data_IF_255138755772
#
_entry.id   IF_255138755772
#
_cell.length_a   1.000
_cell.length_b   1.000
_cell.length_c   1.000
_cell.angle_alpha   90.00
_cell.angle_beta   90.00
_cell.angle_gamma   90.00
#
_symmetry.space_group_name_H-M   'P 1'
#
loop_
_entity.id
_entity.type
_entity.pdbx_description
1 polymer ?
#
# COMPACT_ATOMS: atom_id res chain seq x y z
N UNK A 1 25.45 0.84 45.85
CA UNK A 1 25.19 -0.20 45.41
C UNK A 1 24.92 -0.05 43.97
N UNK A 2 26.24 -0.83 43.72
CA UNK A 2 26.90 -0.48 42.17
C UNK A 2 25.84 -1.56 41.16
N UNK A 3 25.27 -0.62 40.16
CA UNK A 3 24.75 -0.94 38.98
C UNK A 3 26.10 -2.03 37.96
N UNK A 4 25.64 -3.19 37.93
CA UNK A 4 26.53 -4.11 37.26
C UNK A 4 25.77 -4.02 35.88
N UNK A 5 26.56 -3.03 35.19
CA UNK A 5 26.07 -3.37 33.85
C UNK A 5 26.30 -4.30 32.81
N UNK A 6 25.83 -5.56 33.27
CA UNK A 6 26.28 -6.50 32.50
C UNK A 6 26.30 -6.22 31.14
N UNK A 7 26.99 -5.96 30.64
CA UNK A 7 27.41 -5.46 28.72
C UNK A 7 27.17 -6.68 28.09
N UNK A 8 25.82 -6.96 27.93
CA UNK A 8 25.45 -8.05 26.99
C UNK A 8 25.92 -8.09 25.49
N UNK A 9 27.03 -8.34 25.34
CA UNK A 9 27.64 -8.22 24.30
C UNK A 9 26.68 -8.49 22.58
N UNK A 10 26.35 -7.32 21.83
CA UNK A 10 24.76 -7.87 21.03
C UNK A 10 25.67 -8.57 19.65
N UNK A 11 25.08 -9.35 19.38
CA UNK A 11 25.02 -10.36 18.29
C UNK A 11 25.56 -9.59 16.79
N UNK A 12 26.91 -10.03 16.57
CA UNK A 12 26.89 -9.65 15.05
C UNK A 12 26.21 -9.90 13.96
N UNK A 13 26.16 -9.19 12.88
CA UNK A 13 25.22 -9.57 11.74
C UNK A 13 26.00 -10.78 11.27
N UNK A 14 24.87 -11.71 10.67
CA UNK A 14 25.78 -12.94 10.15
C UNK A 14 26.30 -12.86 8.79
N UNK A 15 25.53 -11.82 7.66
CA UNK A 15 26.52 -11.57 6.80
C UNK A 15 28.24 -11.64 6.71
N UNK A 16 28.68 -11.60 5.73
CA UNK A 16 30.55 -11.80 5.59
C UNK A 16 31.02 -10.64 6.34
N UNK A 17 32.06 -10.36 7.00
CA UNK A 17 32.39 -9.04 6.78
C UNK A 17 31.46 -7.83 7.20
N UNK A 18 30.52 -7.98 8.14
CA UNK A 18 29.80 -7.03 8.26
C UNK A 18 30.15 -6.69 9.77
N UNK A 19 30.92 -5.50 10.14
CA UNK A 19 31.10 -5.38 11.77
C UNK A 19 29.77 -4.79 12.19
N UNK A 20 28.57 -4.49 12.05
CA UNK A 20 27.12 -4.27 12.58
C UNK A 20 26.36 -4.78 13.67
N UNK A 21 25.85 -4.70 14.56
CA UNK A 21 25.22 -5.54 15.41
C UNK A 21 23.76 -5.68 15.09
N UNK A 22 23.13 -6.53 15.77
CA UNK A 22 22.21 -7.18 15.51
C UNK A 22 21.06 -6.77 16.82
N UNK A 23 20.03 -6.48 17.08
CA UNK A 23 18.75 -6.37 17.67
C UNK A 23 18.13 -7.62 17.98
N UNK A 24 17.61 -7.52 19.45
CA UNK A 24 16.23 -8.54 19.27
C UNK A 24 16.38 -10.12 18.50
N UNK A 25 17.62 -10.72 19.08
CA UNK A 25 17.83 -12.14 18.39
C UNK A 25 18.15 -12.07 16.80
N UNK A 26 18.12 -11.17 16.05
CA UNK A 26 18.18 -11.41 14.63
C UNK A 26 19.07 -11.81 13.90
N UNK A 27 19.36 -12.12 12.97
CA UNK A 27 20.44 -12.92 12.36
C UNK A 27 21.40 -11.14 11.82
N UNK A 28 20.74 -11.17 11.22
CA UNK A 28 21.06 -9.67 10.78
C UNK A 28 20.64 -8.43 10.60
N UNK A 29 21.81 -7.57 10.81
CA UNK A 29 21.35 -5.94 11.10
C UNK A 29 20.30 -5.54 9.98
N UNK A 30 20.04 -3.94 10.45
CA UNK A 30 19.14 -3.32 9.37
C UNK A 30 19.68 -3.33 7.84
N UNK A 31 20.94 -2.87 7.41
CA UNK A 31 21.19 -2.99 6.35
C UNK A 31 21.29 -4.10 5.79
N UNK A 32 21.17 -5.22 5.80
CA UNK A 32 20.80 -6.62 6.00
C UNK A 32 19.90 -7.55 5.82
N UNK A 33 18.88 -6.66 6.56
CA UNK A 33 17.21 -7.14 6.06
C UNK A 33 16.89 -8.47 5.79
N UNK A 34 17.43 -7.61 3.96
CA UNK A 34 16.74 -8.57 3.15
C UNK A 34 17.34 -10.01 2.96
N UNK A 35 18.53 -9.71 4.01
CA UNK A 35 18.80 -11.64 3.83
C UNK A 35 17.99 -12.50 4.93
N UNK A 36 16.89 -12.12 5.56
CA UNK A 36 15.66 -12.54 6.20
C UNK A 36 14.87 -13.02 5.60
N UNK A 37 14.82 -14.41 5.38
CA UNK A 37 13.69 -15.47 4.28
C UNK A 37 12.67 -14.51 4.58
N UNK A 38 11.91 -14.16 5.67
CA UNK A 38 10.80 -13.59 5.32
C UNK A 38 10.84 -12.11 5.04
N UNK A 39 11.59 -11.23 4.78
CA UNK A 39 11.84 -10.23 3.94
C UNK A 39 12.09 -10.11 3.08
N UNK A 40 12.94 -11.07 2.60
CA UNK A 40 12.94 -11.58 1.22
C UNK A 40 11.88 -12.27 0.22
N UNK A 41 11.32 -12.83 1.03
CA UNK A 41 9.53 -13.23 0.31
C UNK A 41 8.98 -11.73 0.47
N UNK A 42 8.83 -11.15 1.27
CA UNK A 42 8.13 -9.76 1.12
C UNK A 42 8.86 -8.58 -0.03
N UNK A 43 9.87 -8.93 -0.06
CA UNK A 43 10.32 -7.84 -1.14
C UNK A 43 9.99 -8.69 -2.82
N UNK A 44 10.25 -9.67 -2.56
CA UNK A 44 9.63 -10.64 -4.14
C UNK A 44 8.16 -10.46 -3.82
N UNK A 45 7.49 -10.34 -3.23
CA UNK A 45 6.09 -10.04 -3.02
C UNK A 45 5.56 -8.52 -3.49
N UNK A 46 6.55 -7.42 -3.32
CA UNK A 46 6.49 -6.21 -3.27
C UNK A 46 7.15 -5.98 -4.89
N UNK A 47 8.04 -6.49 -5.12
CA UNK A 47 8.41 -6.52 -6.93
C UNK A 47 7.30 -7.72 -7.67
N UNK A 48 6.55 -8.24 -7.80
CA UNK A 48 5.90 -9.09 -8.56
C UNK A 48 4.65 -7.87 -8.50
N UNK A 49 4.17 -7.08 -7.80
CA UNK A 49 3.35 -6.29 -7.39
C UNK A 49 3.73 -5.37 -8.48
N UNK A 50 4.58 -4.48 -8.28
CA UNK A 50 5.35 -3.57 -9.35
C UNK A 50 5.45 -3.75 -10.36
N UNK A 51 5.81 -5.17 -10.84
CA UNK A 51 5.85 -5.54 -12.57
C UNK A 51 4.35 -6.03 -12.67
N UNK A 52 3.28 -6.11 -12.15
CA UNK A 52 2.18 -6.20 -12.00
C UNK A 52 1.26 -4.69 -12.73
N UNK A 53 1.66 -3.65 -11.78
CA UNK A 53 1.40 -2.18 -11.79
C UNK A 53 1.99 -1.43 -13.12
N UNK A 54 3.44 -2.06 -13.56
CA UNK A 54 3.84 -1.66 -14.52
C UNK A 54 3.08 -2.04 -16.29
N UNK A 55 2.46 -3.17 -16.34
CA UNK A 55 1.75 -3.61 -17.14
C UNK A 55 0.51 -3.10 -17.74
N UNK A 56 0.33 -2.43 -16.52
CA UNK A 56 -1.55 -1.77 -16.32
C UNK A 56 -1.38 -0.42 -17.42
N UNK A 57 -2.83 0.02 -18.15
CA UNK A 57 -2.79 1.22 -18.92
C UNK A 57 -3.14 2.56 -17.71
N UNK A 58 -3.23 3.35 -17.93
CA UNK A 58 -2.86 4.62 -16.87
C UNK A 58 -4.35 4.50 -16.86
N UNK A 59 -5.56 4.24 -17.55
CA UNK A 59 -6.68 4.03 -16.86
C UNK A 59 -7.41 2.50 -15.58
N UNK A 60 -6.42 1.80 -15.91
CA UNK A 60 -6.60 0.44 -15.19
C UNK A 60 -5.60 1.21 -13.70
N UNK A 61 -4.43 1.71 -13.92
CA UNK A 61 -4.16 2.21 -12.65
C UNK A 61 -4.82 3.52 -11.91
N UNK A 62 -5.44 3.98 -12.63
CA UNK A 62 -6.69 5.03 -11.58
C UNK A 62 -7.90 3.88 -11.36
N UNK A 63 -8.31 2.64 -11.73
CA UNK A 63 -9.31 1.87 -11.31
C UNK A 63 -9.33 1.38 -10.32
N UNK A 64 -7.80 1.20 -10.10
CA UNK A 64 -7.14 0.79 -9.12
C UNK A 64 -6.96 1.30 -7.92
N UNK A 65 -6.45 2.71 -7.93
CA UNK A 65 -6.58 3.57 -6.55
C UNK A 65 -8.20 4.09 -6.50
N UNK A 66 -9.18 4.00 -7.27
CA UNK A 66 -10.68 4.41 -6.69
C UNK A 66 -10.95 3.02 -6.13
N UNK A 67 -10.84 1.84 -6.42
CA UNK A 67 -11.39 0.80 -5.74
C UNK A 67 -10.38 0.85 -4.44
N UNK A 68 -9.33 0.69 -4.26
CA UNK A 68 -8.42 1.78 -3.15
C UNK A 68 -9.19 2.25 -2.28
N UNK A 69 -9.33 3.30 -2.54
CA UNK A 69 -9.99 4.32 -1.60
C UNK A 69 -11.53 4.40 -1.35
N UNK A 70 -12.55 3.24 -2.18
CA UNK A 70 -13.74 3.00 -1.94
C UNK A 70 -13.68 1.93 -1.03
N UNK A 71 -12.58 0.76 -0.81
CA UNK A 71 -12.35 -0.29 0.31
C UNK A 71 -11.95 0.48 1.87
N UNK A 72 -11.23 1.27 1.49
CA UNK A 72 -10.61 2.36 2.72
C UNK A 72 -12.33 2.80 3.75
N UNK A 73 -13.05 3.63 2.79
CA UNK A 73 -13.75 4.78 2.98
C UNK A 73 -15.60 3.47 3.24
N UNK A 74 -15.72 3.14 2.21
CA UNK A 74 -16.92 1.92 1.73
C UNK A 74 -17.57 3.14 0.50
N UNK A 75 -17.80 4.46 1.26
CA UNK A 75 -18.69 5.03 0.07
C UNK A 75 -18.11 6.86 0.24
N UNK A 76 -18.14 6.63 -0.81
CA UNK A 76 -17.46 8.21 -1.63
C UNK A 76 -18.37 9.25 -2.10
N UNK A 77 -18.27 10.72 -2.33
CA UNK A 77 -19.01 11.45 -2.99
C UNK A 77 -17.85 11.40 -4.56
N UNK A 78 -18.73 11.70 -5.55
CA UNK A 78 -17.72 12.21 -7.06
C UNK A 78 -16.91 13.09 -6.28
N UNK A 79 -17.06 14.18 -5.90
CA UNK A 79 -16.23 15.13 -5.28
C UNK A 79 -15.28 14.85 -4.35
N UNK A 80 -15.65 13.65 -3.14
CA UNK A 80 -14.86 13.29 -2.11
C UNK A 80 -13.61 12.50 -2.91
N UNK A 81 -13.64 11.75 -4.37
CA UNK A 81 -13.12 10.86 -5.05
C UNK A 81 -12.15 11.78 -5.66
N UNK A 82 -12.80 12.81 -6.30
CA UNK A 82 -11.75 13.70 -6.98
C UNK A 82 -10.40 14.41 -6.29
N UNK A 83 -11.38 14.51 -4.70
CA UNK A 83 -10.88 15.32 -4.16
C UNK A 83 -9.16 14.65 -3.77
N UNK A 84 -9.34 13.25 -3.03
CA UNK A 84 -8.98 12.18 -2.51
C UNK A 84 -7.65 11.88 -3.69
N UNK A 85 -7.96 11.70 -5.35
CA UNK A 85 -6.76 11.03 -6.01
C UNK A 85 -6.49 12.64 -6.77
N UNK A 86 -6.81 12.91 -6.50
CA UNK A 86 -6.18 14.94 -7.18
C UNK A 86 -6.86 15.04 -8.82
N UNK A 87 -8.03 14.79 -8.97
CA UNK A 87 -8.56 14.36 -10.22
C UNK A 87 -9.38 15.64 -10.84
N UNK A 88 -9.55 15.84 -12.10
CA UNK A 88 -10.68 16.85 -12.47
C UNK A 88 -12.41 16.20 -11.86
N UNK A 89 -13.19 16.79 -11.54
CA UNK A 89 -14.50 16.49 -11.21
C UNK A 89 -15.17 15.72 -12.63
N UNK A 90 -14.52 16.15 -14.07
CA UNK A 90 -15.25 16.08 -15.14
C UNK A 90 -14.47 14.29 -15.62
N UNK A 91 -13.30 14.82 -15.05
CA UNK A 91 -12.80 12.95 -15.75
C UNK A 91 -13.45 11.71 -14.44
N UNK A 92 -13.41 12.43 -13.03
CA UNK A 92 -13.89 11.49 -12.25
C UNK A 92 -15.38 10.82 -12.49
N UNK A 93 -15.92 11.50 -13.07
CA UNK A 93 -16.94 11.25 -13.84
C UNK A 93 -17.29 10.30 -15.11
N UNK A 94 -16.20 10.68 -15.36
CA UNK A 94 -16.00 9.82 -16.49
C UNK A 94 -15.40 8.49 -16.08
N UNK A 95 -14.57 8.07 -15.11
CA UNK A 95 -14.12 7.11 -14.92
C UNK A 95 -15.03 6.20 -14.32
N UNK A 96 -15.72 7.05 -13.25
CA UNK A 96 -16.48 5.93 -12.55
C UNK A 96 -18.16 5.77 -13.43
N UNK A 97 -18.18 6.49 -14.41
CA UNK A 97 -18.81 5.69 -15.29
C UNK A 97 -18.57 4.33 -16.48
N UNK A 98 -17.34 4.30 -16.69
CA UNK A 98 -16.78 3.20 -16.88
C UNK A 98 -17.13 1.98 -16.07
N UNK A 99 -16.54 2.50 -14.74
CA UNK A 99 -16.59 1.82 -13.73
C UNK A 99 -17.56 0.76 -13.17
N UNK A 100 -18.85 1.76 -13.75
CA UNK A 100 -19.95 1.42 -13.19
C UNK A 100 -20.11 0.39 -14.23
N UNK A 101 -20.04 0.52 -15.75
CA UNK A 101 -20.36 -0.41 -16.90
C UNK A 101 -19.40 -1.82 -16.97
N UNK A 102 -18.23 -1.42 -16.30
CA UNK A 102 -17.43 -2.95 -15.90
C UNK A 102 -18.29 -3.89 -14.76
N UNK A 103 -19.45 -3.35 -14.11
CA UNK A 103 -20.07 -3.76 -12.73
C UNK A 103 -19.09 -4.03 -11.33
N UNK A 104 -17.96 -2.90 -11.60
CA UNK A 104 -17.08 -2.67 -10.58
C UNK A 104 -17.47 -2.19 -9.12
N UNK A 105 -18.30 -1.00 -9.89
CA UNK A 105 -18.92 -0.49 -8.87
C UNK A 105 -20.68 -0.13 -8.81
N UNK A 106 -20.75 0.42 -7.60
CA UNK A 106 -22.78 1.06 -7.61
C UNK A 106 -22.71 2.60 -7.75
N UNK A 107 -23.38 3.06 -8.36
CA UNK A 107 -23.39 4.22 -7.96
C UNK A 107 -25.01 5.14 -7.76
N UNK A 108 -24.92 5.64 -6.34
CA UNK A 108 -26.19 5.86 -5.59
C UNK A 108 -26.20 7.25 -5.26
N UNK A 109 -27.22 8.12 -5.21
CA UNK A 109 -27.31 9.67 -4.22
C UNK A 109 -27.70 9.22 -2.80
N UNK A 110 -27.08 10.18 -2.43
CA UNK A 110 -26.99 10.12 -0.68
C UNK A 110 -28.14 11.19 -0.15
N UNK A 111 -28.49 11.22 1.31
CA UNK A 111 -29.85 12.08 1.52
C UNK A 111 -29.61 13.47 1.40
N UNK A 112 -28.13 13.92 0.84
CA UNK A 112 -27.75 15.26 -0.03
C UNK A 112 -28.01 15.21 -1.36
N UNK A 113 -28.47 14.29 -2.13
CA UNK A 113 -28.88 14.12 -3.25
C UNK A 113 -27.34 14.41 -3.77
N UNK A 114 -26.56 14.34 -3.74
CA UNK A 114 -25.07 14.30 -3.94
C UNK A 114 -24.66 12.83 -4.61
N UNK A 115 -24.30 12.82 -5.68
CA UNK A 115 -23.98 11.24 -6.63
C UNK A 115 -22.61 10.58 -5.71
N UNK A 116 -23.40 9.14 -5.22
CA UNK A 116 -21.93 8.90 -4.55
C UNK A 116 -21.82 7.39 -4.96
N UNK A 117 -20.11 6.83 -4.75
CA UNK A 117 -20.23 5.25 -5.13
C UNK A 117 -19.40 4.49 -4.39
N UNK A 118 -19.84 3.17 -4.25
CA UNK A 118 -19.98 2.29 -3.48
C UNK A 118 -19.09 1.08 -4.70
N UNK A 119 -18.18 0.13 -3.72
CA UNK A 119 -18.17 -1.20 -3.98
C UNK A 119 -19.23 -2.13 -4.54
N UNK A 120 -19.40 -3.02 -5.81
CA UNK A 120 -20.66 -3.70 -5.69
C UNK A 120 -20.21 -5.08 -4.49
#
# INVERSE_FOLDING_TARGET
MDRIDVGVARPKCSKLECPRSTANGKPYCCKHIEMIPYAAELIAQLEKRKEQREKLTEAELFFEDVVIELRLKGQSTIEGLARALRLPLLSMGKILRAMKRSGLIRLGKNSRNSITAELV
#
